data_IF_663020240672
#
_entry.id   IF_663020240672
#
_cell.length_a   1.000
_cell.length_b   1.000
_cell.length_c   1.000
_cell.angle_alpha   90.00
_cell.angle_beta   90.00
_cell.angle_gamma   90.00
#
_symmetry.space_group_name_H-M   'P 1'
#
loop_
_entity.id
_entity.type
_entity.pdbx_description
1 polymer ?
#
# COMPACT_ATOMS: atom_id res chain seq x y z
N UNK A 1 1.80 -13.30 4.75
CA UNK A 1 2.86 -12.54 5.06
C UNK A 1 2.66 -11.46 3.63
N UNK A 2 3.72 -11.99 3.21
CA UNK A 2 4.02 -11.44 1.71
C UNK A 2 2.58 -11.34 1.03
N UNK A 3 1.64 -12.34 0.86
CA UNK A 3 0.25 -11.78 0.13
C UNK A 3 -0.18 -10.74 0.72
N UNK A 4 -0.64 -10.94 1.66
CA UNK A 4 -1.38 -9.56 2.24
C UNK A 4 -0.33 -8.06 2.55
N UNK A 5 0.65 -7.81 2.23
CA UNK A 5 1.75 -6.97 1.96
C UNK A 5 1.08 -6.43 0.52
N UNK A 6 1.32 -7.12 -0.83
CA UNK A 6 0.95 -7.02 -2.06
C UNK A 6 -0.53 -6.50 -2.03
N UNK A 7 -1.51 -7.19 -1.31
CA UNK A 7 -2.84 -6.88 -1.40
C UNK A 7 -3.22 -5.76 -1.14
N UNK A 8 -2.35 -5.32 0.37
CA UNK A 8 -2.93 -4.10 1.52
C UNK A 8 -2.16 -2.89 0.36
N UNK A 9 -0.91 -3.21 -0.60
CA UNK A 9 -0.63 -2.38 -1.36
C UNK A 9 -1.24 -1.87 -2.44
N UNK A 10 -1.82 -2.89 -3.17
CA UNK A 10 -3.17 -2.78 -4.36
C UNK A 10 -3.69 -1.99 -4.23
N UNK A 11 -4.91 -1.99 -3.03
CA UNK A 11 -5.58 -1.42 -2.86
C UNK A 11 -5.74 -0.46 -2.19
N UNK A 12 -4.28 0.51 -1.56
CA UNK A 12 -4.51 1.44 -1.18
C UNK A 12 -3.64 2.21 -2.23
N UNK A 13 -2.94 1.67 -3.54
CA UNK A 13 -2.81 2.43 -4.75
C UNK A 13 -4.17 2.71 -5.29
N UNK A 14 -4.87 1.77 -5.63
CA UNK A 14 -6.38 1.92 -6.16
C UNK A 14 -7.38 2.99 -5.69
N UNK A 15 -7.32 3.00 -4.64
CA UNK A 15 -8.12 3.64 -3.72
C UNK A 15 -7.58 5.72 -3.60
N UNK A 16 -6.78 5.22 -3.05
CA UNK A 16 -5.81 6.97 -3.41
C UNK A 16 -5.82 7.33 -4.32
N UNK A 17 -5.57 6.42 -6.12
CA UNK A 17 -5.83 7.44 -7.11
C UNK A 17 -7.33 7.49 -6.87
N UNK A 18 -8.25 7.08 -6.56
CA UNK A 18 -9.73 7.57 -6.50
C UNK A 18 -9.78 8.82 -5.86
N UNK A 19 -8.96 9.19 -5.18
CA UNK A 19 -9.02 10.47 -3.92
C UNK A 19 -9.45 10.01 -2.54
N UNK A 20 -9.75 8.67 -2.89
CA UNK A 20 -9.99 7.97 -1.16
C UNK A 20 -8.76 7.97 -0.26
N UNK A 21 -9.11 7.41 1.36
CA UNK A 21 -7.86 7.44 1.84
C UNK A 21 -7.59 5.88 1.91
N UNK A 22 -6.85 5.91 0.75
CA UNK A 22 -6.08 4.11 0.82
C UNK A 22 -4.92 4.04 1.99
N UNK A 23 -4.61 4.86 2.38
CA UNK A 23 -3.76 4.16 3.77
C UNK A 23 -4.41 4.00 4.96
N UNK A 24 -5.96 4.20 5.15
CA UNK A 24 -7.08 3.52 6.20
C UNK A 24 -7.22 2.22 5.52
N UNK A 25 -7.56 1.97 4.26
CA UNK A 25 -7.88 0.84 4.00
C UNK A 25 -6.73 -0.65 3.91
N UNK A 26 -5.95 0.19 3.36
CA UNK A 26 -4.38 -0.75 3.75
C UNK A 26 -4.13 -1.21 5.08
N UNK A 27 -4.04 -0.58 6.17
CA UNK A 27 -4.07 -0.80 7.35
C UNK A 27 -4.99 -2.03 7.56
N UNK A 28 -6.05 -2.24 7.61
CA UNK A 28 -7.30 -3.32 7.30
C UNK A 28 -6.45 -4.65 6.36
N UNK A 29 -5.78 -4.85 6.06
CA UNK A 29 -5.79 -5.15 5.09
C UNK A 29 -4.09 -6.42 5.68
N UNK A 30 -3.65 -5.14 5.94
CA UNK A 30 -1.94 -5.58 5.87
C UNK A 30 -1.90 -6.21 7.08
N UNK A 31 -0.05 -6.78 7.11
CA UNK A 31 0.02 -7.67 8.60
C UNK A 31 0.26 -6.69 9.70
N UNK A 32 0.12 -7.32 10.84
CA UNK A 32 -0.11 -6.44 12.25
C UNK A 32 1.41 -5.65 12.02
N UNK A 33 1.46 -4.24 12.66
CA UNK A 33 2.77 -3.61 12.75
C UNK A 33 3.48 -3.49 11.34
N UNK A 34 2.49 -3.21 10.40
CA UNK A 34 3.19 -2.88 9.22
C UNK A 34 3.04 -1.42 8.72
N UNK A 35 4.02 -0.93 7.70
CA UNK A 35 4.39 0.75 7.81
C UNK A 35 3.45 0.69 6.94
N UNK A 36 2.72 1.44 6.25
CA UNK A 36 1.75 2.32 5.04
C UNK A 36 2.01 3.23 4.89
N UNK A 37 2.86 3.51 3.60
CA UNK A 37 3.27 4.87 2.76
C UNK A 37 2.91 5.09 1.72
N UNK A 38 1.72 6.07 0.88
CA UNK A 38 1.17 6.37 0.00
C UNK A 38 1.75 7.84 -0.03
N UNK A 39 2.26 8.05 -1.82
CA UNK A 39 2.68 9.03 -1.66
C UNK A 39 1.84 9.30 -4.01
N UNK A 40 1.76 10.71 -4.32
CA UNK A 40 1.48 10.81 -5.65
C UNK A 40 2.71 10.96 -6.12
N UNK A 41 3.02 10.86 -6.98
CA UNK A 41 3.75 10.79 -8.15
C UNK A 41 3.71 11.30 -9.81
N UNK A 42 3.07 12.94 -10.01
CA UNK A 42 2.36 13.07 -10.80
C UNK A 42 1.22 12.43 -11.07
N UNK A 43 0.66 12.23 -12.49
CA UNK A 43 -0.48 11.50 -12.34
C UNK A 43 -0.75 9.90 -12.12
N UNK A 44 0.77 9.32 -11.53
CA UNK A 44 0.52 8.57 -10.37
C UNK A 44 0.33 8.19 -8.84
N UNK A 45 -0.24 7.12 -8.19
CA UNK A 45 -0.33 7.15 -6.80
C UNK A 45 0.46 5.66 -6.83
N UNK A 46 1.64 5.97 -5.84
CA UNK A 46 2.54 4.85 -5.53
C UNK A 46 2.61 4.56 -3.98
N UNK A 47 1.97 3.26 -3.24
CA UNK A 47 1.79 2.88 -2.24
C UNK A 47 2.27 1.55 -2.03
N UNK A 48 3.21 1.73 -0.64
CA UNK A 48 4.30 0.66 -0.28
C UNK A 48 3.90 0.46 1.20
N UNK A 49 3.95 -1.22 1.02
CA UNK A 49 3.32 -1.46 2.53
C UNK A 49 4.50 -2.39 2.76
N UNK A 50 4.99 -2.51 3.99
CA UNK A 50 6.36 -3.22 4.95
C UNK A 50 5.25 -3.83 6.10
N UNK A 51 6.55 -4.74 6.65
CA UNK A 51 6.26 -5.41 7.74
C UNK A 51 7.72 -6.80 8.24
N UNK A 52 7.97 -6.44 9.67
CA UNK A 52 8.81 -7.70 9.96
C UNK A 52 8.16 -8.67 9.78
N UNK A 53 9.09 -9.77 9.45
CA UNK A 53 8.89 -11.18 8.81
C UNK A 53 8.62 -12.04 10.48
N UNK A 54 7.14 -12.70 10.67
CA UNK A 54 7.11 -13.67 11.96
C UNK A 54 7.68 -14.88 11.71
N UNK A 55 7.58 -15.35 10.12
CA UNK A 55 8.53 -16.85 9.64
C UNK A 55 10.14 -16.65 9.74
N UNK A 56 10.51 -15.59 9.64
CA UNK A 56 11.74 -15.37 9.39
C UNK A 56 12.96 -14.40 10.32
N UNK A 57 13.31 -14.37 11.40
CA UNK A 57 13.94 -13.64 11.97
C UNK A 57 14.65 -12.30 11.56
N UNK A 58 14.42 -11.20 11.34
CA UNK A 58 15.59 -9.91 10.77
C UNK A 58 15.40 -9.76 9.17
N UNK A 59 13.95 -10.09 8.67
CA UNK A 59 13.83 -9.76 7.50
C UNK A 59 12.75 -9.04 7.70
N UNK A 60 12.58 -7.77 6.69
CA UNK A 60 11.55 -7.34 5.97
C UNK A 60 10.73 -7.56 4.92
N UNK A 61 9.47 -7.99 4.59
CA UNK A 61 8.66 -8.05 3.58
C UNK A 61 8.45 -6.97 3.29
N UNK A 62 8.29 -6.07 1.69
CA UNK A 62 7.85 -4.96 1.58
C UNK A 62 7.09 -5.37 0.14
N UNK A 63 5.70 -4.75 -0.11
CA UNK A 63 5.49 -4.74 -1.20
C UNK A 63 5.06 -2.90 -1.84
N UNK A 64 5.26 -2.88 -3.17
CA UNK A 64 5.12 -1.81 -3.75
C UNK A 64 4.09 -1.54 -5.26
N UNK A 65 2.99 -1.07 -5.32
CA UNK A 65 1.72 -1.21 -6.04
C UNK A 65 1.72 0.61 -6.65
N UNK A 66 1.18 0.53 -7.53
CA UNK A 66 0.84 2.29 -8.70
C UNK A 66 -0.19 1.53 -9.29
N UNK A 67 -0.84 2.92 -9.59
CA UNK A 67 -1.91 3.10 -9.84
C UNK A 67 -1.68 4.45 -10.27
N UNK A 68 -2.56 4.53 -11.96
CA UNK A 68 -3.11 5.70 -12.43
C UNK A 68 -4.15 6.88 -11.71
N UNK A 69 -4.14 8.19 -11.61
CA UNK A 69 -5.14 8.55 -10.89
C UNK A 69 -6.19 9.02 -11.44
N UNK A 70 -7.45 8.74 -11.43
CA UNK A 70 -8.87 8.83 -11.74
C UNK A 70 -8.72 10.34 -12.62
N UNK A 71 -9.18 10.63 -13.62
CA UNK A 71 -9.29 11.89 -14.37
C UNK A 71 -10.78 12.76 -13.14
N UNK A 72 -10.15 13.71 -13.27
CA UNK A 72 -11.11 14.57 -12.07
C UNK A 72 -10.91 14.35 -10.41
N UNK A 73 -9.78 13.91 -10.16
CA UNK A 73 -9.23 13.87 -8.89
C UNK A 73 -8.17 14.59 -8.82
N UNK A 74 -8.11 15.71 -7.51
CA UNK A 74 -7.27 16.79 -7.72
C UNK A 74 -6.51 16.02 -6.52
#
# INVERSE_FOLDING_TARGET
MHIRCVDAAREAARLAARGDDGAAVARGVAPQGAVVGVRRDGALVVATVSARSALLPGLTVAARAVAAVEPGVR
#
